data_IF_321691810483
#
_entry.id   IF_321691810483
#
_cell.length_a   1.000
_cell.length_b   1.000
_cell.length_c   1.000
_cell.angle_alpha   90.00
_cell.angle_beta   90.00
_cell.angle_gamma   90.00
#
_symmetry.space_group_name_H-M   'P 1'
#
loop_
_entity.id
_entity.type
_entity.pdbx_description
1 polymer ?
#
# COMPACT_ATOMS: atom_id res chain seq x y z
N UNK A 1 9.03 5.86 -14.25
CA UNK A 1 9.88 4.90 -14.60
C UNK A 1 9.91 3.77 -13.67
N UNK A 2 10.31 4.14 -12.27
CA UNK A 2 10.59 3.41 -11.07
C UNK A 2 9.34 2.23 -10.67
N UNK A 3 8.17 2.55 -10.40
CA UNK A 3 6.94 2.07 -10.77
C UNK A 3 6.98 0.88 -11.54
N UNK A 4 7.15 1.04 -12.63
CA UNK A 4 6.88 -0.16 -13.83
C UNK A 4 8.22 -0.78 -13.38
N UNK A 5 9.61 -0.75 -13.46
CA UNK A 5 10.30 -1.32 -13.26
C UNK A 5 10.66 -2.10 -11.24
N UNK A 6 9.58 -1.71 -10.52
CA UNK A 6 9.61 -2.49 -8.97
C UNK A 6 7.49 -3.75 -9.70
N UNK A 7 7.25 -3.53 -10.30
CA UNK A 7 6.33 -4.09 -10.51
C UNK A 7 6.75 -5.46 -11.82
N UNK A 8 7.13 -5.10 -13.01
CA UNK A 8 8.00 -5.89 -13.65
C UNK A 8 9.35 -6.81 -13.17
N UNK A 9 9.92 -6.41 -12.04
CA UNK A 9 11.05 -7.33 -11.62
C UNK A 9 10.81 -7.82 -10.10
N UNK A 10 9.80 -7.40 -9.61
CA UNK A 10 9.24 -7.98 -8.36
C UNK A 10 8.39 -9.28 -8.62
N UNK A 11 8.08 -9.38 -9.54
CA UNK A 11 7.42 -11.21 -9.77
C UNK A 11 6.08 -11.47 -8.98
N UNK A 12 5.57 -10.17 -8.62
CA UNK A 12 4.26 -10.57 -7.59
C UNK A 12 4.88 -10.26 -6.25
N UNK A 13 6.14 -10.68 -5.81
CA UNK A 13 6.78 -10.67 -4.57
C UNK A 13 6.80 -9.08 -4.14
N UNK A 14 5.92 -9.04 -2.81
CA UNK A 14 5.20 -8.03 -2.07
C UNK A 14 6.80 -7.18 -1.38
N UNK A 15 7.80 -7.95 -1.04
CA UNK A 15 9.34 -7.02 -0.85
C UNK A 15 10.07 -6.97 -2.15
N UNK A 16 10.17 -8.39 -2.98
CA UNK A 16 11.07 -7.87 -3.84
C UNK A 16 10.44 -6.37 -4.95
N UNK A 17 9.29 -6.66 -4.66
CA UNK A 17 8.77 -5.28 -5.65
C UNK A 17 8.50 -3.81 -5.08
N UNK A 18 8.79 -3.22 -3.46
CA UNK A 18 9.03 -2.76 -2.63
C UNK A 18 10.52 -2.39 -2.73
N UNK A 19 11.27 -3.44 -2.57
CA UNK A 19 12.54 -3.03 -2.02
C UNK A 19 13.42 -2.45 -3.97
N UNK A 20 13.11 -3.02 -4.68
CA UNK A 20 13.38 -2.58 -5.95
C UNK A 20 13.18 -1.49 -6.22
N UNK A 21 12.05 -0.70 -6.28
CA UNK A 21 11.36 0.54 -6.04
C UNK A 21 12.10 1.55 -5.05
N UNK A 22 12.11 1.16 -3.96
CA UNK A 22 13.11 2.18 -3.23
C UNK A 22 14.86 2.25 -3.35
N UNK A 23 15.33 1.18 -3.86
CA UNK A 23 16.58 0.73 -4.44
C UNK A 23 16.63 1.80 -5.90
N UNK A 24 15.92 1.97 -6.76
CA UNK A 24 15.67 2.57 -8.01
C UNK A 24 16.00 4.06 -7.53
N UNK A 25 15.91 4.47 -6.24
CA UNK A 25 16.02 5.57 -5.72
C UNK A 25 15.21 7.04 -6.19
N UNK A 26 15.50 8.34 -6.59
CA UNK A 26 14.91 9.66 -6.32
C UNK A 26 13.81 9.76 -5.27
N UNK A 27 12.59 9.65 -5.75
CA UNK A 27 11.18 10.05 -4.75
C UNK A 27 11.29 8.29 -4.42
N UNK A 28 11.96 7.42 -3.23
CA UNK A 28 11.89 6.36 -2.56
C UNK A 28 10.64 6.13 -2.05
N UNK A 29 10.24 6.93 -1.42
CA UNK A 29 8.48 7.10 -0.63
C UNK A 29 7.70 6.80 -1.46
N UNK A 30 7.58 7.75 -2.53
CA UNK A 30 6.09 7.79 -3.37
C UNK A 30 6.12 5.93 -4.66
N UNK A 31 7.04 5.98 -4.78
CA UNK A 31 7.64 5.02 -6.06
C UNK A 31 7.62 3.56 -4.70
N UNK A 32 8.07 3.47 -4.09
CA UNK A 32 7.71 2.34 -2.68
C UNK A 32 6.06 2.27 -2.23
N UNK A 33 5.58 3.48 -2.19
CA UNK A 33 3.96 3.42 -1.99
C UNK A 33 3.26 2.73 -2.54
N UNK A 34 3.49 3.13 -4.11
CA UNK A 34 2.74 3.28 -4.90
C UNK A 34 2.96 1.62 -5.71
N UNK A 35 3.91 0.99 -5.40
CA UNK A 35 4.17 -0.81 -5.79
C UNK A 35 3.71 -1.23 -4.51
N UNK A 36 3.62 -0.74 -3.41
CA UNK A 36 3.19 -1.37 -2.34
C UNK A 36 1.69 -1.80 -2.13
N UNK A 37 1.13 -0.67 -2.63
CA UNK A 37 -0.16 -0.63 -3.31
C UNK A 37 -1.04 -1.04 -4.41
N UNK A 38 -0.31 -1.57 -4.96
CA UNK A 38 -0.78 -2.53 -6.23
C UNK A 38 -0.51 -3.90 -6.18
N UNK A 39 0.65 -3.95 -5.75
CA UNK A 39 1.06 -5.53 -5.51
C UNK A 39 0.10 -6.13 -3.84
N UNK A 40 -0.15 -4.85 -3.11
CA UNK A 40 -0.71 -5.08 -2.25
C UNK A 40 -2.33 -5.85 -2.19
N UNK A 41 -3.04 -5.05 -3.91
CA UNK A 41 -4.11 -5.25 -3.75
C UNK A 41 -4.30 -6.64 -5.24
N UNK A 42 -3.41 -7.12 -5.45
CA UNK A 42 -3.15 -8.38 -6.06
C UNK A 42 -3.43 -9.78 -5.05
N UNK A 43 -2.23 -9.36 -3.80
CA UNK A 43 -1.85 -10.26 -3.05
C UNK A 43 -3.28 -10.40 -2.24
N UNK A 44 -3.81 -9.41 -1.88
CA UNK A 44 -4.70 -9.52 -0.64
C UNK A 44 -4.52 -9.10 0.63
N UNK A 45 -4.90 -8.10 1.26
CA UNK A 45 -4.29 -8.07 2.98
C UNK A 45 -3.80 -8.95 3.71
N UNK A 46 -4.53 -10.53 3.98
CA UNK A 46 -4.14 -11.68 4.42
C UNK A 46 -2.65 -12.26 4.03
N UNK A 47 -2.54 -11.90 2.87
CA UNK A 47 -1.18 -12.58 2.23
C UNK A 47 -0.02 -11.65 2.61
N UNK A 48 -0.18 -10.50 2.99
CA UNK A 48 1.28 -9.97 3.09
C UNK A 48 2.11 -9.69 4.50
N UNK A 49 3.31 -10.05 3.77
CA UNK A 49 4.40 -10.33 5.07
C UNK A 49 4.10 -9.57 5.67
N UNK A 50 4.14 -10.73 7.66
CA UNK A 50 4.08 -9.67 8.64
C UNK A 50 4.95 -8.60 9.35
N UNK A 51 6.43 -8.76 8.58
CA UNK A 51 7.43 -8.13 9.22
C UNK A 51 7.21 -6.46 8.39
N UNK A 52 6.51 -6.41 7.40
CA UNK A 52 5.87 -5.24 6.64
C UNK A 52 4.95 -4.09 7.15
N UNK A 53 3.55 -5.11 7.86
CA UNK A 53 2.85 -4.77 8.20
C UNK A 53 2.44 -4.52 9.75
N UNK A 54 3.00 -5.52 10.46
CA UNK A 54 3.06 -5.37 12.04
C UNK A 54 3.77 -4.31 12.69
N UNK A 55 4.62 -4.03 12.42
CA UNK A 55 5.24 -2.70 12.69
C UNK A 55 4.67 -1.35 12.83
N UNK A 56 3.56 -1.51 11.59
CA UNK A 56 2.65 -0.34 11.79
C UNK A 56 1.68 -0.20 12.64
N UNK A 57 1.41 -1.01 13.17
CA UNK A 57 0.45 -1.41 14.32
C UNK A 57 -1.12 -1.06 13.84
N UNK A 58 -1.37 -1.36 12.41
CA UNK A 58 -2.57 -1.05 11.99
C UNK A 58 -2.94 0.73 12.19
N UNK A 59 -2.01 1.47 12.19
CA UNK A 59 -2.27 2.71 12.70
C UNK A 59 -1.59 3.76 11.97
N UNK A 60 -2.22 4.81 11.68
CA UNK A 60 -1.52 6.18 10.85
C UNK A 60 -2.33 7.21 11.40
N UNK A 61 -0.64 8.40 11.88
CA UNK A 61 -0.85 9.91 12.30
C UNK A 61 -1.19 10.91 11.41
N UNK A 62 -2.08 11.66 11.16
CA UNK A 62 -2.90 12.13 10.03
C UNK A 62 -2.92 13.60 11.03
N UNK A 63 -2.94 14.97 10.21
CA UNK A 63 -3.50 16.25 10.68
C UNK A 63 -4.78 16.27 9.82
N UNK A 64 -5.31 15.63 9.82
CA UNK A 64 -6.71 15.53 8.99
C UNK A 64 -7.69 16.15 10.27
N UNK A 65 -8.22 16.67 10.67
CA UNK A 65 -8.92 16.71 11.61
C UNK A 65 -10.22 15.48 11.97
N UNK A 66 -9.88 15.09 13.20
CA UNK A 66 -10.87 13.73 13.25
C UNK A 66 -10.55 12.19 12.90
N UNK A 67 -9.23 12.19 12.13
CA UNK A 67 -8.15 11.60 11.76
C UNK A 67 -6.83 10.40 11.84
N UNK A 68 -6.68 11.91 13.05
CA UNK A 68 -5.14 11.27 14.02
C UNK A 68 -5.08 9.81 14.85
N UNK A 69 -4.23 9.28 14.73
CA UNK A 69 -4.35 7.67 15.40
C UNK A 69 -5.24 6.88 14.85
N UNK A 70 -6.36 7.26 13.37
CA UNK A 70 -7.04 6.34 12.96
C UNK A 70 -6.39 4.33 12.13
N UNK A 71 -7.50 3.81 12.36
CA UNK A 71 -6.48 2.34 11.60
C UNK A 71 -6.34 2.62 10.25
N UNK A 72 -5.60 1.87 9.44
CA UNK A 72 -5.59 1.89 8.21
C UNK A 72 -6.50 0.98 7.34
N UNK A 73 -6.96 0.10 8.43
CA UNK A 73 -8.04 -1.15 7.85
C UNK A 73 -9.65 -0.58 8.07
N UNK A 74 -9.31 0.47 8.95
CA UNK A 74 -10.64 1.24 9.09
C UNK A 74 -11.19 2.66 7.64
N UNK A 75 -9.42 2.83 7.36
CA UNK A 75 -9.64 3.65 5.87
C UNK A 75 -10.06 2.68 4.70
N UNK A 76 -9.33 1.82 5.25
CA UNK A 76 -9.27 0.56 3.23
C UNK A 76 -10.79 0.19 3.47
N UNK A 77 -11.52 0.41 4.81
CA UNK A 77 -12.70 -0.14 4.61
C UNK A 77 -14.04 0.68 4.12
N UNK A 78 -13.65 1.99 4.57
CA UNK A 78 -14.10 2.96 4.54
C UNK A 78 -14.47 3.60 2.88
N UNK A 79 -13.24 3.42 2.44
CA UNK A 79 -12.52 3.35 0.90
C UNK A 79 -14.20 2.65 -0.12
N UNK A 80 -13.83 1.69 0.59
CA UNK A 80 -14.44 0.60 -0.12
C UNK A 80 -15.56 0.32 0.06
N UNK A 81 -16.40 0.74 1.02
CA UNK A 81 -18.05 1.09 1.36
C UNK A 81 -17.97 2.37 0.05
N UNK A 82 -17.80 3.53 -0.13
CA UNK A 82 -17.66 4.48 -1.14
C UNK A 82 -17.47 3.88 -2.39
N UNK A 83 -16.46 3.19 -3.02
CA UNK A 83 -16.28 2.81 -4.19
C UNK A 83 -17.04 1.83 -4.02
N UNK A 84 -17.66 0.89 -3.88
CA UNK A 84 -18.64 0.23 -3.97
C UNK A 84 -19.99 0.78 -3.85
N UNK A 85 -20.56 1.77 -3.49
CA UNK A 85 -21.78 2.69 -4.13
C UNK A 85 -21.53 3.46 -5.75
N UNK A 86 -20.51 3.92 -5.88
CA UNK A 86 -20.06 4.76 -6.79
C UNK A 86 -19.43 3.85 -8.22
N UNK A 87 -19.00 3.11 -7.98
CA UNK A 87 -18.69 2.47 -9.26
C UNK A 87 -19.84 1.57 -10.04
N UNK A 88 -20.67 2.04 -10.97
CA UNK A 88 -21.57 1.00 -11.56
C UNK A 88 -20.86 -0.36 -11.81
N UNK A 89 -21.87 -1.36 -11.62
CA UNK A 89 -21.32 -2.75 -12.19
C UNK A 89 -21.87 -2.67 -13.61
#
# INVERSE_FOLDING_TARGET
>A
AIVLMGLLYGEGDYEKSITISVMGGLDTDCNGATVGSIVGVILGAKALPEKWIKPLNDTVESYVVGYSGIKISELAERTFRIAKKTIKA
#
